data_IF_930652930745
#
_entry.id   IF_930652930745
#
_cell.length_a   1.000
_cell.length_b   1.000
_cell.length_c   1.000
_cell.angle_alpha   90.00
_cell.angle_beta   90.00
_cell.angle_gamma   90.00
#
_symmetry.space_group_name_H-M   'P 1'
#
loop_
_entity.id
_entity.type
_entity.pdbx_description
1 polymer ?
#
# COMPACT_ATOMS: atom_id res chain seq x y z
N UNK A 1 17.33 -7.86 33.73
CA UNK A 1 17.28 -6.69 33.37
C UNK A 1 15.93 -6.63 31.99
N UNK A 2 15.09 -5.61 32.27
CA UNK A 2 14.02 -6.18 31.46
C UNK A 2 14.60 -4.77 30.53
N UNK A 3 14.55 -5.70 28.77
CA UNK A 3 14.98 -5.17 27.51
C UNK A 3 14.19 -3.94 27.39
N UNK A 4 14.93 -2.79 26.72
CA UNK A 4 14.28 -1.44 26.69
C UNK A 4 13.24 -2.08 25.85
N UNK A 5 13.13 -2.68 24.63
CA UNK A 5 11.90 -3.13 24.20
C UNK A 5 10.86 -3.16 24.59
N UNK A 6 11.14 -4.14 25.64
CA UNK A 6 9.80 -4.76 26.83
C UNK A 6 9.34 -4.09 27.46
N UNK A 7 9.83 -2.96 27.72
CA UNK A 7 9.26 -1.85 28.91
C UNK A 7 8.73 -0.73 27.59
N UNK A 8 9.05 -0.50 26.48
CA UNK A 8 8.32 0.34 25.54
C UNK A 8 7.12 -0.43 25.56
N UNK A 9 7.02 -2.04 24.77
CA UNK A 9 5.65 -2.45 25.18
C UNK A 9 4.72 -2.23 26.48
N UNK A 10 5.48 -2.47 27.10
CA UNK A 10 4.59 -2.19 28.44
C UNK A 10 3.83 -0.46 28.81
N UNK A 11 4.90 0.42 28.64
CA UNK A 11 4.19 1.78 28.47
C UNK A 11 3.18 1.80 26.80
N UNK A 12 3.70 1.35 26.02
CA UNK A 12 2.24 1.23 24.85
C UNK A 12 0.94 0.86 25.87
N UNK A 13 1.31 -0.06 26.36
CA UNK A 13 -0.47 -1.42 26.89
C UNK A 13 -0.69 -0.79 28.12
N UNK A 14 -0.27 0.17 28.77
CA UNK A 14 -0.57 1.23 29.80
C UNK A 14 -1.63 2.20 29.61
N UNK A 15 -0.91 3.18 28.69
CA UNK A 15 -1.07 4.37 28.04
C UNK A 15 -0.43 4.39 26.56
N UNK A 16 -1.41 4.02 25.49
CA UNK A 16 -1.15 4.28 24.26
C UNK A 16 -0.68 6.05 23.99
N UNK A 17 -1.67 6.56 24.48
CA UNK A 17 -1.66 8.56 24.58
C UNK A 17 -0.80 9.03 24.51
N UNK A 18 -0.26 8.35 25.51
CA UNK A 18 1.08 8.93 26.57
C UNK A 18 2.33 8.47 25.70
N UNK A 19 2.70 7.38 25.45
CA UNK A 19 3.32 6.49 24.74
C UNK A 19 3.72 7.44 23.38
N UNK A 20 2.44 7.67 22.56
CA UNK A 20 2.89 8.45 21.31
C UNK A 20 2.95 9.69 21.42
N UNK A 21 2.46 10.70 22.51
CA UNK A 21 2.84 11.91 23.11
C UNK A 21 4.44 12.02 23.53
N UNK A 22 5.01 11.16 23.70
CA UNK A 22 6.68 10.76 24.39
C UNK A 22 7.33 10.14 22.84
N UNK A 23 6.88 10.18 21.74
CA UNK A 23 7.48 9.92 20.75
C UNK A 23 8.21 8.32 20.56
N UNK A 24 7.39 7.67 21.73
CA UNK A 24 8.22 5.93 22.35
C UNK A 24 7.98 4.73 20.85
N UNK A 25 7.33 4.97 19.62
CA UNK A 25 6.93 4.65 18.67
C UNK A 25 8.23 4.46 18.14
N UNK A 26 9.02 5.55 17.96
CA UNK A 26 10.63 5.81 17.15
C UNK A 26 11.67 5.03 17.82
N UNK A 27 11.48 5.49 19.61
CA UNK A 27 12.10 4.43 20.38
C UNK A 27 12.18 2.91 19.99
N UNK A 28 10.79 2.06 20.26
CA UNK A 28 10.31 1.18 19.78
C UNK A 28 11.07 0.05 18.43
N UNK A 29 11.16 1.47 17.34
CA UNK A 29 11.50 1.17 15.68
C UNK A 29 12.60 0.56 16.02
N UNK A 30 13.71 1.67 16.94
CA UNK A 30 15.04 1.52 16.87
C UNK A 30 15.41 0.29 17.79
N UNK A 31 14.76 -0.13 18.72
CA UNK A 31 14.75 -1.33 19.55
C UNK A 31 14.98 -2.02 18.20
N UNK A 32 13.68 -2.35 17.23
CA UNK A 32 13.57 -3.70 16.15
C UNK A 32 14.81 -3.70 15.51
N UNK A 33 15.33 -2.59 15.15
CA UNK A 33 16.00 -2.52 14.10
C UNK A 33 18.08 -2.91 14.68
N UNK A 34 17.57 -2.78 16.30
CA UNK A 34 19.01 -3.27 17.16
C UNK A 34 18.62 -4.48 17.66
N UNK A 35 17.85 -5.60 16.95
CA UNK A 35 17.49 -6.90 17.06
C UNK A 35 16.57 -6.92 18.40
N UNK A 36 15.64 -6.32 18.85
CA UNK A 36 14.76 -6.58 19.32
C UNK A 36 13.68 -7.58 18.74
N UNK A 37 13.61 -8.77 19.28
CA UNK A 37 12.81 -9.88 18.72
C UNK A 37 11.19 -9.53 18.51
N UNK A 38 10.93 -9.31 17.23
CA UNK A 38 9.71 -9.11 16.71
C UNK A 38 8.45 -9.70 16.52
N UNK A 39 8.74 -11.10 17.20
CA UNK A 39 7.58 -11.86 17.88
C UNK A 39 6.64 -11.46 18.90
N UNK A 40 7.41 -10.36 19.87
CA UNK A 40 7.28 -9.95 20.87
C UNK A 40 6.17 -8.81 20.59
N UNK A 41 5.85 -8.34 19.03
CA UNK A 41 4.92 -7.24 18.67
C UNK A 41 3.27 -7.86 18.04
N UNK A 42 3.30 -9.67 18.35
CA UNK A 42 2.06 -10.70 17.83
C UNK A 42 1.44 -10.05 18.96
N UNK A 43 1.16 -10.11 20.27
CA UNK A 43 0.30 -9.90 21.02
C UNK A 43 -0.63 -8.67 20.95
N UNK A 44 0.29 -7.31 20.46
CA UNK A 44 -0.09 -6.04 19.89
C UNK A 44 -1.03 -6.16 18.60
N UNK A 45 -0.64 -7.11 17.74
CA UNK A 45 -1.09 -7.08 16.43
C UNK A 45 -2.90 -7.58 16.46
N UNK A 46 -2.72 -8.28 18.12
CA UNK A 46 -4.29 -8.81 17.84
C UNK A 46 -4.79 -8.26 18.84
N UNK A 47 -4.67 -7.06 19.13
CA UNK A 47 -5.23 -5.91 20.33
C UNK A 47 -6.45 -5.50 19.22
N UNK A 48 -7.66 -5.43 19.89
CA UNK A 48 -8.72 -4.64 19.49
C UNK A 48 -8.78 -2.47 20.01
N UNK A 49 -7.68 -2.63 20.01
CA UNK A 49 -7.44 -0.85 20.79
C UNK A 49 -6.68 -0.36 19.73
N UNK A 50 -7.74 0.14 19.18
CA UNK A 50 -6.58 0.75 17.76
C UNK A 50 -5.91 1.88 18.38
N UNK A 51 -5.48 2.05 19.31
CA UNK A 51 -4.40 3.20 19.67
C UNK A 51 -3.26 2.33 19.80
N UNK A 52 -2.98 1.11 20.59
CA UNK A 52 -1.91 0.29 20.17
C UNK A 52 -1.42 -0.25 18.94
N UNK A 53 -2.74 -0.41 18.41
CA UNK A 53 -2.48 -0.97 16.66
C UNK A 53 -1.65 0.22 15.96
N UNK A 54 -2.26 1.23 15.96
CA UNK A 54 -1.49 2.64 15.18
C UNK A 54 -0.22 2.56 15.07
N UNK A 55 1.08 2.27 16.62
CA UNK A 55 2.29 2.56 16.41
C UNK A 55 3.02 1.45 15.50
N UNK A 56 2.40 0.28 16.35
CA UNK A 56 2.81 -1.04 15.49
C UNK A 56 2.87 -1.52 14.03
N UNK A 57 1.85 -1.19 13.41
CA UNK A 57 1.43 -1.17 12.35
C UNK A 57 2.54 -0.03 11.39
N UNK A 58 2.80 1.40 11.90
CA UNK A 58 3.51 2.02 11.52
C UNK A 58 5.04 1.40 11.31
N UNK A 59 5.55 0.74 12.66
CA UNK A 59 6.61 0.05 12.91
C UNK A 59 7.35 -0.89 11.98
N UNK A 60 5.80 -1.75 11.72
CA UNK A 60 6.25 -2.91 10.83
C UNK A 60 5.97 -2.36 9.24
N UNK A 61 5.27 -1.16 9.03
CA UNK A 61 5.69 -0.66 7.72
C UNK A 61 6.97 -0.02 7.41
N UNK A 62 7.61 0.58 8.55
CA UNK A 62 9.00 1.08 8.47
C UNK A 62 10.21 -0.55 8.18
N UNK A 63 9.91 -1.26 8.97
CA UNK A 63 10.63 -2.15 9.14
C UNK A 63 10.57 -3.26 7.57
N UNK A 64 9.54 -3.08 6.87
CA UNK A 64 9.94 -3.72 5.41
C UNK A 64 9.92 -4.98 5.37
N UNK A 65 10.68 -5.58 4.52
CA UNK A 65 10.73 -6.86 4.53
C UNK A 65 11.26 -7.75 5.62
N UNK A 66 11.62 -7.01 6.92
CA UNK A 66 12.39 -7.58 8.46
C UNK A 66 10.90 -7.81 9.02
N UNK A 67 9.67 -7.06 8.94
CA UNK A 67 8.19 -7.81 8.96
C UNK A 67 7.73 -8.66 8.40
N UNK A 68 8.56 -9.70 7.60
CA UNK A 68 7.86 -10.92 6.64
C UNK A 68 7.14 -11.90 7.36
N UNK A 69 7.65 -12.08 8.81
CA UNK A 69 7.28 -13.01 9.14
C UNK A 69 6.21 -13.06 10.23
N UNK A 70 5.44 -11.56 10.31
CA UNK A 70 4.19 -10.96 11.13
C UNK A 70 3.05 -10.86 9.97
N UNK A 71 3.62 -10.74 8.63
CA UNK A 71 2.65 -10.61 7.64
C UNK A 71 1.26 -11.54 8.00
N UNK A 72 0.98 -12.66 8.68
CA UNK A 72 0.04 -13.58 8.84
C UNK A 72 -1.15 -12.58 9.78
N UNK A 73 -0.13 -11.77 10.27
CA UNK A 73 -1.10 -10.85 12.05
C UNK A 73 -1.23 -9.67 11.13
N UNK A 74 -0.23 -9.28 10.00
CA UNK A 74 -1.05 -7.86 9.64
C UNK A 74 -2.46 -8.20 8.36
N UNK A 75 -2.58 -8.98 7.77
CA UNK A 75 -3.15 -9.47 6.57
C UNK A 75 -4.83 -9.27 7.43
N UNK A 76 -5.12 -9.66 8.83
CA UNK A 76 -7.05 -9.36 9.08
C UNK A 76 -7.06 -7.65 9.43
N UNK A 77 -6.04 -6.95 9.53
CA UNK A 77 -5.98 -5.37 9.54
C UNK A 77 -6.10 -4.57 8.81
N UNK A 78 -6.62 -5.07 7.36
CA UNK A 78 -7.14 -4.37 6.20
C UNK A 78 -8.29 -4.18 6.38
N UNK A 79 -9.38 -5.07 7.26
CA UNK A 79 -10.55 -4.54 7.50
C UNK A 79 -10.64 -3.93 8.82
N UNK A 80 -9.69 -3.39 9.29
CA UNK A 80 -9.85 -2.17 10.27
C UNK A 80 -10.56 -1.01 9.98
N UNK A 81 -11.61 -0.54 11.29
CA UNK A 81 -12.57 0.59 10.74
C UNK A 81 -11.76 1.68 10.51
N UNK A 82 -10.14 2.30 11.24
CA UNK A 82 -9.56 3.05 10.79
C UNK A 82 -9.11 3.66 10.11
N UNK A 83 -8.86 3.96 9.09
CA UNK A 83 -8.18 4.20 7.65
C UNK A 83 -6.75 4.36 7.37
N UNK A 84 -6.40 4.71 8.59
CA UNK A 84 -5.16 4.36 9.08
C UNK A 84 -4.09 3.70 9.43
N UNK A 85 -5.21 2.76 9.92
CA UNK A 85 -4.79 1.08 10.16
C UNK A 85 -4.76 0.46 8.83
N UNK A 86 -5.31 0.39 8.30
CA UNK A 86 -5.52 0.13 6.55
C UNK A 86 -4.72 0.69 5.86
N UNK A 87 -4.21 1.46 6.06
CA UNK A 87 -3.30 2.52 4.79
C UNK A 87 -2.24 1.37 5.05
N UNK A 88 -1.30 1.73 6.27
CA UNK A 88 -0.18 1.00 6.88
C UNK A 88 -0.05 -0.29 6.41
N UNK A 89 -1.88 -1.47 6.60
CA UNK A 89 -1.36 -2.51 6.54
C UNK A 89 -1.34 -2.67 5.20
N UNK A 90 -2.13 -2.06 4.15
CA UNK A 90 -1.55 -2.14 2.74
C UNK A 90 -0.47 -2.49 2.65
N UNK A 91 0.53 -1.15 2.51
CA UNK A 91 1.79 -0.93 2.93
C UNK A 91 2.92 -2.21 3.13
N UNK A 92 2.43 -2.57 4.64
CA UNK A 92 3.18 -3.84 4.92
C UNK A 92 3.37 -4.84 4.36
N UNK A 93 1.94 -5.22 3.66
CA UNK A 93 1.62 -6.20 2.33
C UNK A 93 2.44 -6.14 1.16
N UNK A 94 2.21 -4.88 0.78
CA UNK A 94 2.76 -4.75 -1.14
C UNK A 94 4.33 -4.89 -0.53
N UNK A 95 4.95 -4.63 0.55
CA UNK A 95 6.30 -4.73 0.63
C UNK A 95 7.07 -6.17 1.04
N UNK A 96 6.17 -6.81 1.56
CA UNK A 96 6.26 -8.48 1.70
C UNK A 96 5.35 -9.27 1.08
N UNK A 97 4.72 -9.22 -0.08
CA UNK A 97 4.38 -9.66 -0.66
C UNK A 97 4.85 -10.43 -1.80
N UNK A 98 5.77 -11.32 -1.64
CA UNK A 98 6.86 -11.86 -2.30
C UNK A 98 7.03 -13.65 -1.91
N UNK A 99 7.61 -14.30 -2.53
CA UNK A 99 7.73 -16.05 -2.16
C UNK A 99 5.97 -16.90 -1.76
N UNK A 100 6.70 -17.21 -0.49
CA UNK A 100 5.35 -17.74 -0.27
C UNK A 100 4.59 -16.44 0.42
N UNK A 101 4.57 -15.93 0.14
CA UNK A 101 3.04 -14.79 0.34
C UNK A 101 2.80 -13.42 -1.05
N UNK A 102 3.19 -14.14 -2.11
CA UNK A 102 2.55 -13.63 -3.37
C UNK A 102 0.94 -13.30 -2.94
N UNK A 103 0.73 -14.31 -2.73
CA UNK A 103 -0.90 -14.48 -2.91
C UNK A 103 -1.45 -13.48 -2.16
N UNK A 104 -1.23 -12.78 -1.30
CA UNK A 104 -1.02 -12.05 -0.70
C UNK A 104 -1.10 -10.16 -1.26
N UNK A 105 -0.42 -10.36 -2.23
CA UNK A 105 -0.59 -8.94 -3.25
C UNK A 105 -2.60 -8.90 -3.57
N UNK A 106 -3.19 -9.88 -3.91
CA UNK A 106 -4.29 -9.49 -3.98
C UNK A 106 -5.30 -8.50 -2.90
N UNK A 107 -4.98 -8.54 -2.11
CA UNK A 107 -5.26 -7.06 -0.89
C UNK A 107 -4.47 -5.89 -1.83
N UNK A 108 -3.87 -5.98 -1.61
CA UNK A 108 -3.19 -4.25 -2.47
C UNK A 108 -3.65 -4.17 -3.65
N UNK A 109 -4.41 -5.46 -4.97
CA UNK A 109 -4.69 -4.87 -5.33
C UNK A 109 -6.39 -4.35 -5.69
N UNK A 110 -7.26 -4.91 -4.24
CA UNK A 110 -8.52 -4.76 -4.05
C UNK A 110 -8.77 -3.76 -3.38
N UNK A 111 -7.75 -3.26 -2.85
CA UNK A 111 -7.46 -1.79 -2.28
C UNK A 111 -7.91 -0.99 -3.01
N UNK A 112 -7.91 -0.77 -4.39
CA UNK A 112 -7.98 0.54 -4.99
C UNK A 112 -9.67 0.66 -5.38
N UNK A 113 -10.12 0.21 -4.37
CA UNK A 113 -11.79 0.14 -4.08
C UNK A 113 -12.52 0.24 -2.82
N UNK A 114 -10.92 1.05 -2.10
CA UNK A 114 -10.72 1.52 -0.21
C UNK A 114 -12.04 2.59 -0.39
N UNK A 115 -12.86 2.47 0.76
CA UNK A 115 -13.84 3.91 0.99
C UNK A 115 -12.57 5.04 0.86
N UNK A 116 -11.90 4.97 1.98
CA UNK A 116 -11.28 6.27 2.20
C UNK A 116 -10.22 6.69 0.59
N UNK A 117 -10.14 8.01 0.20
CA UNK A 117 -9.31 8.49 -0.57
C UNK A 117 -8.07 8.19 -0.62
N UNK A 118 -7.14 7.87 0.80
CA UNK A 118 -5.57 8.32 0.77
C UNK A 118 -4.81 6.80 0.99
N UNK A 119 -6.43 5.76 0.93
CA UNK A 119 -5.67 4.47 0.64
C UNK A 119 -6.04 4.24 -0.69
N UNK A 120 -7.06 4.37 -1.30
CA UNK A 120 -6.92 4.64 -2.91
C UNK A 120 -5.62 5.11 -3.67
N UNK A 121 -5.54 6.62 -3.04
CA UNK A 121 -3.78 6.88 -3.69
C UNK A 121 -2.99 6.15 -3.23
N UNK A 122 -2.83 5.92 -2.25
CA UNK A 122 -1.90 4.98 -1.77
C UNK A 122 -1.52 3.33 -2.73
N UNK A 123 -2.73 2.63 -3.17
CA UNK A 123 -2.83 1.55 -3.77
C UNK A 123 -2.16 2.12 -4.84
N UNK A 124 -2.73 3.20 -5.44
CA UNK A 124 -2.78 3.64 -7.02
C UNK A 124 -0.39 3.61 -6.93
N UNK A 125 0.07 4.39 -5.93
CA UNK A 125 1.00 4.61 -5.85
C UNK A 125 2.27 3.24 -5.46
N UNK A 126 1.34 1.90 -5.24
CA UNK A 126 2.39 0.76 -4.63
C UNK A 126 1.85 -0.08 -6.12
N UNK A 127 0.78 0.13 -6.64
CA UNK A 127 0.61 -0.57 -7.96
C UNK A 127 1.54 -0.59 -8.71
N UNK A 128 1.75 1.17 -8.85
CA UNK A 128 2.25 1.87 -10.26
C UNK A 128 4.27 1.61 -9.99
N UNK A 129 4.69 1.15 -8.76
CA UNK A 129 5.64 0.72 -8.51
C UNK A 129 5.77 -0.98 -8.14
N UNK A 130 4.92 -1.85 -8.36
CA UNK A 130 4.59 -3.17 -8.07
C UNK A 130 6.06 -3.88 -9.18
N UNK A 131 7.02 -4.48 -8.92
CA UNK A 131 7.67 -5.51 -9.80
C UNK A 131 7.17 -6.62 -10.44
N UNK A 132 7.87 -6.92 -11.40
CA UNK A 132 6.98 -7.66 -12.62
C UNK A 132 6.55 -9.38 -11.98
N UNK A 133 7.11 -9.39 -11.00
CA UNK A 133 6.72 -10.82 -10.24
C UNK A 133 5.24 -10.52 -9.99
N UNK A 134 5.23 -9.58 -8.74
CA UNK A 134 3.71 -9.15 -8.32
C UNK A 134 2.85 -8.81 -9.15
N UNK A 135 3.02 -8.17 -10.47
CA UNK A 135 2.22 -7.89 -11.52
C UNK A 135 1.56 -9.01 -12.46
N UNK A 136 2.62 -9.68 -12.85
CA UNK A 136 1.94 -11.41 -13.22
C UNK A 136 1.55 -12.32 -12.59
N UNK A 137 1.50 -12.36 -11.00
CA UNK A 137 1.05 -12.66 -9.90
C UNK A 137 -0.66 -12.64 -9.37
N UNK A 138 -0.57 -11.04 -9.34
CA UNK A 138 -1.80 -9.92 -9.36
C UNK A 138 -2.93 -10.91 -10.57
N UNK A 139 -2.22 -10.65 -12.19
CA UNK A 139 -3.01 -11.04 -12.83
C UNK A 139 -3.77 -12.60 -13.33
N UNK A 140 -2.85 -13.44 -12.20
CA UNK A 140 -3.17 -14.93 -12.24
C UNK A 140 -4.24 -14.70 -10.69
N UNK A 141 -4.02 -13.69 -9.95
CA UNK A 141 -5.26 -13.73 -8.43
C UNK A 141 -6.24 -13.35 -8.68
N UNK A 142 -6.68 -11.94 -9.80
CA UNK A 142 -7.59 -11.44 -9.41
C UNK A 142 -8.95 -11.87 -10.61
N UNK A 143 -8.19 -13.22 -11.22
CA UNK A 143 -8.95 -14.28 -12.00
C UNK A 143 -9.41 -15.42 -10.86
N UNK A 144 -8.42 -15.56 -10.00
CA UNK A 144 -8.71 -17.38 -9.25
C UNK A 144 -9.57 -17.17 -8.31
N UNK A 145 -9.41 -15.61 -7.34
CA UNK A 145 -10.36 -14.52 -6.51
C UNK A 145 -11.83 -14.34 -6.82
N UNK A 146 -11.55 -14.35 -8.30
CA UNK A 146 -12.74 -13.41 -8.91
C UNK A 146 -13.25 -11.79 -7.81
N UNK A 147 -12.25 -11.17 -7.46
CA UNK A 147 -12.51 -10.31 -7.01
C UNK A 147 -13.34 -9.17 -7.99
N UNK A 148 -14.13 -7.78 -7.11
CA UNK A 148 -15.17 -6.62 -8.30
C UNK A 148 -14.32 -6.86 -9.11
N UNK A 149 -14.81 -6.62 -10.28
CA UNK A 149 -14.30 -5.94 -11.45
C UNK A 149 -12.93 -6.78 -12.27
N UNK A 150 -12.91 -8.26 -11.45
CA UNK A 150 -11.33 -9.04 -11.95
C UNK A 150 -10.75 -8.44 -13.56
N UNK A 151 -11.80 -8.56 -14.54
CA UNK A 151 -11.49 -8.79 -16.04
C UNK A 151 -10.70 -7.13 -15.94
N UNK A 152 -11.08 -6.28 -16.02
CA UNK A 152 -10.81 -4.81 -15.71
C UNK A 152 -9.59 -4.39 -14.85
N UNK A 153 -9.31 -5.01 -13.88
CA UNK A 153 -7.82 -5.62 -12.90
C UNK A 153 -6.49 -6.28 -13.86
N UNK A 154 -7.67 -7.12 -14.59
CA UNK A 154 -6.58 -7.68 -15.82
C UNK A 154 -6.32 -7.83 -16.90
N UNK A 155 -6.69 -7.27 -16.89
CA UNK A 155 -6.80 -5.85 -18.40
C UNK A 155 -5.25 -4.35 -17.59
N UNK A 156 -6.16 -3.90 -16.85
CA UNK A 156 -5.01 -3.01 -16.32
C UNK A 156 -3.74 -3.59 -16.11
N UNK A 157 -3.71 -4.30 -14.62
CA UNK A 157 -2.57 -5.10 -14.81
C UNK A 157 -1.54 -5.32 -16.04
N UNK A 158 -1.74 -6.15 -16.78
CA UNK A 158 -1.34 -6.56 -18.32
C UNK A 158 -0.81 -5.60 -18.45
N UNK A 159 -1.58 -4.24 -18.83
CA UNK A 159 -1.37 -2.93 -19.21
C UNK A 159 0.14 -2.28 -18.65
N UNK A 160 -0.23 -2.30 -17.49
CA UNK A 160 0.88 -1.91 -16.67
C UNK A 160 2.25 -3.07 -16.50
N UNK A 161 2.07 -4.44 -16.87
CA UNK A 161 3.34 -5.08 -17.12
C UNK A 161 4.40 -4.84 -18.24
N UNK A 162 3.21 -4.35 -19.25
CA UNK A 162 3.57 -4.01 -20.64
C UNK A 162 3.91 -2.32 -21.18
N UNK A 163 4.23 -1.35 -20.05
CA UNK A 163 4.20 -0.32 -20.03
C UNK A 163 4.92 0.55 -20.55
N UNK A 164 6.14 0.04 -20.78
CA UNK A 164 7.27 0.28 -21.76
C UNK A 164 6.98 0.09 -23.02
N UNK A 165 6.15 -0.95 -23.57
CA UNK A 165 5.58 -0.75 -24.95
C UNK A 165 4.45 0.10 -25.15
N UNK A 166 4.06 0.61 -24.34
CA UNK A 166 2.66 1.63 -24.63
C UNK A 166 3.05 2.48 -25.35
N UNK A 167 2.59 3.07 -26.53
CA UNK A 167 2.08 4.27 -26.78
C UNK A 167 1.68 5.39 -26.15
N UNK A 168 1.59 6.60 -26.56
CA UNK A 168 0.80 7.98 -25.85
C UNK A 168 -1.25 7.44 -26.04
N UNK A 169 -1.07 7.29 -27.49
CA UNK A 169 -2.44 6.90 -28.01
C UNK A 169 -3.12 5.62 -27.32
N UNK A 170 -2.64 4.65 -26.55
CA UNK A 170 -2.92 3.81 -25.92
C UNK A 170 -3.16 4.47 -24.46
N UNK A 171 -2.20 5.02 -23.95
CA UNK A 171 -2.53 5.60 -22.80
C UNK A 171 -3.86 6.71 -22.54
N UNK A 172 -3.73 7.46 -23.44
CA UNK A 172 -4.84 8.10 -23.47
C UNK A 172 -5.99 7.54 -23.60
N UNK A 173 -6.17 6.30 -24.79
CA UNK A 173 -7.25 5.75 -24.19
C UNK A 173 -7.53 5.00 -23.07
N UNK A 174 -7.12 4.62 -22.35
CA UNK A 174 -6.91 4.38 -21.02
C UNK A 174 -7.49 5.58 -19.89
N UNK A 175 -6.64 6.94 -19.89
CA UNK A 175 -6.93 8.24 -19.23
C UNK A 175 -8.71 8.33 -19.91
N UNK A 176 -9.21 8.01 -20.97
CA UNK A 176 -10.32 8.59 -21.61
C UNK A 176 -11.52 7.67 -21.79
N UNK A 177 -11.43 6.11 -20.75
CA UNK A 177 -12.44 5.46 -20.62
C UNK A 177 -13.54 5.76 -19.87
N UNK A 178 -14.41 5.41 -20.15
CA UNK A 178 -16.00 5.69 -19.51
C UNK A 178 -16.04 4.57 -17.78
N UNK A 179 -14.77 3.81 -18.04
CA UNK A 179 -14.63 3.23 -16.74
C UNK A 179 -13.54 3.57 -15.44
N UNK A 180 -14.12 3.87 -14.27
CA UNK A 180 -13.07 4.83 -13.52
C UNK A 180 -11.96 4.02 -13.14
N UNK A 181 -12.13 2.50 -12.90
CA UNK A 181 -11.08 1.68 -12.96
C UNK A 181 -9.74 1.36 -13.88
N UNK A 182 -10.21 1.68 -15.26
CA UNK A 182 -9.62 2.44 -16.28
C UNK A 182 -8.63 3.40 -16.58
N UNK A 183 -9.42 4.15 -15.78
CA UNK A 183 -8.57 5.81 -16.04
C UNK A 183 -7.38 5.55 -14.77
N UNK A 184 -8.01 5.09 -13.65
CA UNK A 184 -7.05 4.95 -12.48
C UNK A 184 -5.57 3.94 -13.12
N UNK A 185 -5.65 2.89 -13.82
CA UNK A 185 -4.88 2.27 -14.64
C UNK A 185 -3.82 2.84 -15.48
N UNK A 186 -4.66 3.45 -16.11
CA UNK A 186 -4.17 4.78 -17.47
C UNK A 186 -2.85 6.15 -16.75
N UNK A 187 -3.24 6.33 -15.58
CA UNK A 187 -2.64 7.66 -14.76
C UNK A 187 -1.67 6.42 -14.05
N UNK A 188 -1.86 5.50 -13.85
CA UNK A 188 -0.49 4.67 -12.90
C UNK A 188 0.58 4.78 -13.82
N UNK A 189 0.28 4.21 -15.46
CA UNK A 189 1.10 3.57 -16.44
C UNK A 189 1.44 5.39 -17.30
N UNK A 190 0.73 6.42 -17.37
CA UNK A 190 1.31 7.83 -17.59
C UNK A 190 2.13 8.08 -16.29
N UNK A 191 2.69 7.73 -15.09
CA UNK A 191 3.26 8.05 -14.23
C UNK A 191 4.80 7.69 -14.29
N UNK A 192 4.56 6.19 -14.83
CA UNK A 192 6.07 5.76 -14.88
C UNK A 192 6.67 6.23 -16.26
N UNK A 193 5.88 6.54 -17.44
CA UNK A 193 6.27 7.42 -18.52
C UNK A 193 7.04 9.08 -18.15
N UNK A 194 6.37 9.21 -16.99
CA UNK A 194 6.23 10.96 -16.92
C UNK A 194 7.62 11.29 -17.35
N UNK A 195 8.36 10.96 -16.77
CA UNK A 195 10.28 11.80 -16.97
C UNK A 195 10.36 11.91 -18.28
N UNK A 196 9.54 11.20 -19.18
CA UNK A 196 10.02 10.91 -20.85
C UNK A 196 8.41 11.77 -21.70
N UNK A 197 7.74 11.90 -20.80
CA UNK A 197 6.38 12.61 -21.18
C UNK A 197 5.61 12.99 -20.16
N UNK A 198 5.61 14.10 -19.40
CA UNK A 198 4.83 14.88 -19.01
C UNK A 198 3.30 15.10 -18.98
N UNK A 199 3.21 15.18 -20.29
CA UNK A 199 1.87 15.32 -20.92
C UNK A 199 0.59 14.85 -20.57
N UNK A 200 0.84 13.36 -20.34
CA UNK A 200 -0.12 12.50 -19.66
C UNK A 200 -0.44 12.49 -18.59
N UNK A 201 0.31 13.29 -17.99
CA UNK A 201 0.20 13.46 -16.13
C UNK A 201 -0.55 14.78 -16.30
N UNK A 202 -0.35 15.72 -17.19
CA UNK A 202 -1.07 17.16 -17.33
C UNK A 202 -2.34 17.00 -17.90
N UNK A 203 -2.51 16.27 -19.01
CA UNK A 203 -3.79 15.44 -19.13
C UNK A 203 -5.09 15.36 -17.94
N UNK A 204 -3.85 13.83 -17.35
CA UNK A 204 -5.03 13.78 -15.69
C UNK A 204 -5.52 14.42 -15.16
N UNK A 205 -4.49 15.77 -14.85
CA UNK A 205 -5.05 16.52 -13.90
C UNK A 205 -6.27 17.38 -14.51
N UNK A 206 -6.69 17.45 -15.44
CA UNK A 206 -8.15 17.80 -16.04
C UNK A 206 -9.29 16.81 -15.95
N UNK A 207 -8.67 15.52 -15.60
CA UNK A 207 -9.61 14.34 -15.24
C UNK A 207 -10.87 14.82 -14.38
N UNK A 208 -12.51 14.15 -14.63
CA UNK A 208 -12.93 14.46 -13.83
C UNK A 208 -13.40 13.57 -13.14
N UNK A 209 -12.61 11.99 -13.20
CA UNK A 209 -12.48 11.31 -11.52
C UNK A 209 -11.41 12.26 -10.33
N UNK A 210 -11.67 12.22 -9.62
CA UNK A 210 -11.13 12.83 -8.32
C UNK A 210 -9.53 12.21 -7.95
N UNK A 211 -9.75 10.27 -8.14
CA UNK A 211 -8.38 9.76 -7.28
C UNK A 211 -7.56 10.10 -8.46
N UNK A 212 -7.91 10.26 -9.70
CA UNK A 212 -6.94 10.18 -11.11
C UNK A 212 -6.37 11.32 -10.92
N UNK A 213 -7.09 12.40 -10.37
CA UNK A 213 -6.80 13.99 -10.59
C UNK A 213 -5.77 14.18 -9.50
N UNK A 214 -6.23 13.93 -7.90
CA UNK A 214 -5.36 13.82 -6.88
C UNK A 214 -4.00 12.86 -7.06
N UNK A 215 -4.01 12.20 -7.95
CA UNK A 215 -2.73 11.23 -8.11
C UNK A 215 -1.80 11.91 -9.22
N UNK A 216 -2.65 12.66 -10.22
CA UNK A 216 -1.95 13.11 -10.97
C UNK A 216 -0.58 14.34 -9.95
N UNK A 217 -1.69 15.29 -9.42
CA UNK A 217 -1.30 16.29 -8.71
C UNK A 217 0.32 15.44 -7.67
N UNK A 218 0.11 14.27 -7.12
CA UNK A 218 1.12 13.84 -6.21
C UNK A 218 1.66 13.66 -7.18
N UNK A 219 1.75 12.80 -8.07
CA UNK A 219 3.13 12.68 -8.70
C UNK A 219 3.73 14.17 -9.38
N UNK A 220 3.04 15.23 -9.66
CA UNK A 220 3.66 16.00 -10.24
C UNK A 220 4.84 16.86 -8.41
N UNK A 221 4.59 16.84 -7.71
CA UNK A 221 4.41 17.28 -6.53
C UNK A 221 5.81 16.33 -6.45
N UNK A 222 5.83 15.35 -6.41
CA UNK A 222 7.27 14.58 -5.87
C UNK A 222 8.26 14.89 -7.43
N UNK A 223 7.98 14.76 -8.27
CA UNK A 223 8.96 15.41 -9.74
C UNK A 223 9.96 16.83 -9.32
N UNK A 224 8.92 18.08 -8.61
CA UNK A 224 9.39 19.46 -8.76
C UNK A 224 10.39 19.93 -7.58
#
# INVERSE_FOLDING_TARGET
MSNKGEKLIKDLICNPSLFERRGQGYELLQECFTGFPLENLIPLLKSDDEDILKPIIVILSELAFQAFDLLPYVVPLINCEDSFIRYYALECIFLNSSGVYIDEFIHVINGISDQDESNRNLIMHLLSNADRYQLEAGVKLVAKHKIANYKLHQEGLRKLLSSDNMDDSEIMQMLNSNEPLLQQYGVMIAKEVYKNNSKLIDYALTSKNEDVKTFSKWVIDLNN
#
